data_IF_800152574500
#
_entry.id   IF_800152574500
#
_cell.length_a   1.000
_cell.length_b   1.000
_cell.length_c   1.000
_cell.angle_alpha   90.00
_cell.angle_beta   90.00
_cell.angle_gamma   90.00
#
_symmetry.space_group_name_H-M   'P 1'
#
loop_
_entity.id
_entity.type
_entity.pdbx_description
1 polymer ?
#
# COMPACT_ATOMS: atom_id res chain seq x y z
N UNK A 1 -22.38 12.04 1.95
CA UNK A 1 -21.73 11.35 0.69
C UNK A 1 -20.23 11.35 0.67
N UNK A 2 -19.90 9.46 0.78
CA UNK A 2 -18.14 9.12 0.74
C UNK A 2 -17.92 10.15 -0.22
N UNK A 3 -16.23 10.03 0.71
CA UNK A 3 -15.27 10.50 -0.65
C UNK A 3 -14.63 8.83 -0.26
N UNK A 4 -13.93 8.97 -1.98
CA UNK A 4 -12.91 7.83 -2.48
C UNK A 4 -12.35 7.67 -1.63
N UNK A 5 -11.69 6.67 -1.53
CA UNK A 5 -9.98 6.09 -1.21
C UNK A 5 -9.57 6.35 -2.04
N UNK A 6 -8.29 6.68 -1.67
CA UNK A 6 -7.03 7.10 -2.83
C UNK A 6 -6.09 5.88 -2.62
N UNK A 7 -5.78 5.21 -3.48
CA UNK A 7 -4.57 4.15 -3.69
C UNK A 7 -3.27 5.03 -4.11
N UNK A 8 -2.43 4.92 -3.49
CA UNK A 8 -0.67 5.51 -4.36
C UNK A 8 -0.32 4.41 -5.15
N UNK A 9 -0.02 4.05 -6.31
CA UNK A 9 0.68 2.70 -6.74
C UNK A 9 1.90 3.59 -6.77
N UNK A 10 3.29 2.87 -6.67
CA UNK A 10 4.77 3.23 -6.31
C UNK A 10 4.94 1.57 -7.25
N UNK A 11 5.30 1.96 -8.21
CA UNK A 11 5.73 0.93 -9.50
C UNK A 11 6.14 1.74 -10.66
N UNK A 12 7.55 0.70 -10.65
CA UNK A 12 8.64 1.71 -12.11
C UNK A 12 7.76 0.70 -13.62
N UNK A 13 7.39 0.01 -13.54
CA UNK A 13 6.75 -1.00 -15.02
C UNK A 13 5.59 -0.04 -15.49
N UNK A 14 5.33 0.97 -16.06
CA UNK A 14 4.55 1.84 -16.74
C UNK A 14 2.78 0.78 -17.25
N UNK A 15 3.62 -0.44 -17.37
CA UNK A 15 2.18 -1.24 -17.86
C UNK A 15 1.79 -2.12 -16.82
N UNK A 16 2.46 -2.12 -15.63
CA UNK A 16 1.56 -2.76 -14.22
C UNK A 16 1.19 -1.32 -13.83
N UNK A 17 1.43 -0.63 -13.63
CA UNK A 17 1.07 0.62 -13.01
C UNK A 17 -0.22 0.97 -13.71
N UNK A 18 -0.53 0.86 -15.12
CA UNK A 18 -1.53 1.27 -15.98
C UNK A 18 -2.57 0.17 -15.71
N UNK A 19 -2.69 -1.38 -15.57
CA UNK A 19 -3.40 -2.24 -15.28
C UNK A 19 -4.09 -1.97 -13.93
N UNK A 20 -2.97 -1.68 -13.22
CA UNK A 20 -3.54 -1.36 -11.69
C UNK A 20 -4.98 -0.19 -11.46
N UNK A 21 -4.17 0.85 -12.36
CA UNK A 21 -4.87 1.81 -12.25
C UNK A 21 -6.31 1.88 -12.59
N UNK A 22 -6.03 1.14 -13.56
CA UNK A 22 -7.45 1.07 -14.93
C UNK A 22 -8.32 0.33 -13.83
N UNK A 23 -7.88 -1.16 -13.43
CA UNK A 23 -8.80 -1.88 -12.31
C UNK A 23 -9.56 -0.91 -10.96
N UNK A 24 -8.92 0.04 -10.16
CA UNK A 24 -8.65 0.21 -9.21
C UNK A 24 -9.90 1.74 -9.21
N UNK A 25 -9.29 2.39 -10.79
CA UNK A 25 -10.46 3.29 -10.59
C UNK A 25 -12.02 2.95 -11.20
N UNK A 26 -11.92 1.64 -12.21
CA UNK A 26 -13.34 0.88 -12.41
C UNK A 26 -13.90 0.87 -10.86
N UNK A 27 -13.71 -0.07 -9.88
CA UNK A 27 -14.04 -0.15 -8.59
C UNK A 27 -14.21 0.90 -8.11
N UNK A 28 -13.51 2.15 -8.55
CA UNK A 28 -14.26 3.29 -7.11
C UNK A 28 -13.19 3.84 -6.57
N UNK A 29 -11.89 3.61 -6.37
CA UNK A 29 -10.86 4.23 -6.20
C UNK A 29 -10.29 5.58 -7.22
N UNK A 30 -9.69 6.44 -6.03
CA UNK A 30 -9.19 7.93 -6.73
C UNK A 30 -7.85 6.85 -6.76
N UNK A 31 -6.36 7.33 -7.97
CA UNK A 31 -5.13 6.24 -7.93
C UNK A 31 -4.59 8.07 -7.89
N UNK A 32 -3.11 7.57 -7.70
CA UNK A 32 -1.61 8.42 -7.64
C UNK A 32 -0.96 7.54 -8.20
N UNK A 33 0.34 8.08 -8.94
CA UNK A 33 0.95 6.89 -9.39
C UNK A 33 2.40 7.99 -8.92
N UNK A 34 3.38 6.88 -8.66
CA UNK A 34 4.84 7.14 -8.42
C UNK A 34 5.56 5.93 -9.18
N UNK A 35 6.51 6.55 -10.06
CA UNK A 35 7.30 5.37 -10.58
C UNK A 35 8.62 5.63 -10.25
N UNK A 36 9.24 5.81 -8.89
CA UNK A 36 10.08 5.11 -8.37
C UNK A 36 10.10 5.36 -6.98
N UNK A 37 10.65 4.93 -5.63
CA UNK A 37 10.85 4.86 -4.75
C UNK A 37 10.75 6.50 -3.55
N UNK A 38 11.76 7.10 -3.97
CA UNK A 38 11.70 8.74 -3.94
C UNK A 38 10.41 9.44 -4.34
N UNK A 39 9.61 9.30 -5.18
CA UNK A 39 8.47 9.68 -5.49
C UNK A 39 7.75 9.35 -4.90
N UNK A 40 7.51 8.18 -5.03
CA UNK A 40 6.24 7.58 -3.85
C UNK A 40 6.59 7.89 -2.29
N UNK A 41 7.14 7.85 -1.89
CA UNK A 41 7.76 8.52 -0.68
C UNK A 41 7.21 9.98 -0.67
N UNK A 42 8.04 10.89 -1.83
CA UNK A 42 7.45 12.34 -1.09
C UNK A 42 6.22 12.52 -1.62
N UNK A 43 5.36 11.33 -2.10
CA UNK A 43 3.94 11.70 -2.81
C UNK A 43 3.10 11.09 -1.43
N UNK A 44 3.79 9.76 -0.74
CA UNK A 44 2.83 9.52 0.28
C UNK A 44 2.66 11.05 1.24
N UNK A 45 4.23 11.17 1.82
CA UNK A 45 4.12 12.66 2.97
C UNK A 45 3.00 13.90 2.89
N UNK A 46 3.22 13.86 0.94
CA UNK A 46 2.16 15.21 0.71
C UNK A 46 1.14 14.74 0.39
N UNK A 47 0.73 13.93 -0.15
CA UNK A 47 -1.20 13.64 -0.26
C UNK A 47 -1.41 12.65 0.43
N UNK A 48 -0.59 11.67 1.01
CA UNK A 48 -1.77 10.98 2.48
C UNK A 48 -2.69 10.35 1.93
N UNK A 49 -2.03 9.50 1.14
CA UNK A 49 -3.48 8.43 0.39
C UNK A 49 -3.46 7.49 1.38
N UNK A 50 -4.74 6.75 1.52
CA UNK A 50 -5.59 5.91 2.45
C UNK A 50 -4.79 4.58 1.97
N UNK A 51 -3.88 4.28 1.05
CA UNK A 51 -3.22 2.79 1.30
C UNK A 51 -2.20 3.26 0.03
N UNK A 52 -1.25 2.38 0.14
CA UNK A 52 0.19 2.34 -0.52
C UNK A 52 0.07 1.13 -1.08
N UNK A 53 0.25 1.00 -2.54
CA UNK A 53 0.97 -0.54 -3.13
C UNK A 53 2.36 -0.44 -3.99
N UNK A 54 3.08 -1.09 -3.29
CA UNK A 54 4.48 -0.79 -3.20
C UNK A 54 5.17 -2.06 -3.62
N UNK A 55 5.73 -1.73 -4.91
CA UNK A 55 7.05 -2.50 -5.43
C UNK A 55 8.21 -2.67 -4.79
N UNK A 56 9.02 -3.66 -4.66
CA UNK A 56 10.43 -3.51 -3.48
C UNK A 56 11.06 -3.59 -4.29
N UNK A 57 12.01 -3.77 -5.70
CA UNK A 57 12.57 -3.37 -6.37
C UNK A 57 12.49 -2.02 -7.51
N UNK A 58 12.90 -1.09 -7.09
CA UNK A 58 12.76 0.20 -7.83
C UNK A 58 13.85 1.12 -7.99
N UNK A 59 14.01 1.74 -8.75
CA UNK A 59 15.00 2.64 -8.90
C UNK A 59 15.04 3.96 -7.46
N UNK A 60 16.66 4.17 -7.21
CA UNK A 60 16.59 5.52 -6.46
C UNK A 60 16.41 4.87 -5.13
N UNK A 61 15.14 4.29 -4.62
CA UNK A 61 14.75 3.85 -3.43
C UNK A 61 14.21 2.49 -3.19
N UNK A 62 14.00 1.60 -2.59
CA UNK A 62 13.96 0.54 -2.87
C UNK A 62 12.68 0.41 -1.73
N UNK A 63 11.51 -0.66 -2.52
CA UNK A 63 10.34 -0.30 -1.60
C UNK A 63 10.30 -0.34 -0.05
N UNK A 64 10.76 -1.31 0.32
CA UNK A 64 11.17 -1.36 1.79
C UNK A 64 11.62 0.04 2.65
N UNK A 65 12.41 0.78 1.98
CA UNK A 65 12.65 1.39 2.43
C UNK A 65 11.83 2.65 2.44
N UNK A 66 10.90 2.72 1.37
CA UNK A 66 9.72 3.86 2.30
C UNK A 66 9.19 3.58 3.03
N UNK A 67 8.63 2.09 3.03
CA UNK A 67 7.90 1.44 4.00
C UNK A 67 8.38 1.75 5.12
N UNK A 68 9.62 1.71 5.62
CA UNK A 68 10.44 1.61 6.53
C UNK A 68 10.52 3.63 7.55
N UNK A 69 10.70 4.07 6.13
CA UNK A 69 10.43 5.78 6.16
C UNK A 69 9.57 6.09 6.69
N UNK A 70 8.20 5.50 5.88
CA UNK A 70 6.69 5.96 6.79
C UNK A 70 6.22 5.41 8.31
N UNK A 71 6.93 4.24 8.29
CA UNK A 71 6.81 3.87 9.87
C UNK A 71 7.55 4.67 11.32
N UNK A 72 8.79 4.50 10.45
CA UNK A 72 9.80 5.56 11.25
C UNK A 72 8.98 7.17 12.09
N UNK A 73 8.28 7.66 10.87
CA UNK A 73 7.44 8.82 10.93
C UNK A 73 6.59 9.07 11.93
N UNK A 74 5.47 7.74 12.11
CA UNK A 74 4.80 7.79 12.56
C UNK A 74 3.20 7.29 11.68
N UNK A 75 3.82 7.51 10.68
CA UNK A 75 2.49 7.18 9.56
C UNK A 75 2.02 5.76 9.47
N UNK A 76 0.96 5.22 9.59
CA UNK A 76 0.61 4.00 9.98
C UNK A 76 -0.11 3.68 8.37
N UNK A 77 -0.20 4.27 7.30
CA UNK A 77 -1.15 3.94 6.09
C UNK A 77 -1.12 2.86 5.82
N UNK A 78 -1.72 1.60 5.11
CA UNK A 78 -1.65 0.90 5.06
C UNK A 78 -0.88 0.13 3.87
N UNK A 79 -0.14 -0.48 3.90
CA UNK A 79 1.12 -0.81 2.65
C UNK A 79 0.83 -2.43 2.25
N UNK A 80 0.97 -2.42 1.21
CA UNK A 80 0.77 -3.75 0.43
C UNK A 80 1.77 -3.79 -0.50
N UNK A 81 3.02 -4.75 -0.42
CA UNK A 81 4.11 -4.79 -1.03
C UNK A 81 4.13 -5.79 -2.08
N UNK A 82 4.66 -5.43 -3.10
CA UNK A 82 4.39 -6.12 -4.73
C UNK A 82 5.47 -6.42 -4.76
N UNK A 83 5.81 -7.66 -4.73
CA UNK A 83 7.32 -8.59 -4.76
C UNK A 83 7.21 -9.53 -6.07
N UNK A 84 8.30 -9.74 -7.26
CA UNK A 84 8.22 -10.44 -7.64
C UNK A 84 8.81 -11.74 -7.56
N UNK A 85 8.95 -12.48 -6.37
CA UNK A 85 9.05 -13.63 -5.80
C UNK A 85 8.56 -14.20 -4.96
N UNK A 86 8.36 -15.28 -4.74
CA UNK A 86 7.77 -15.96 -3.24
C UNK A 86 8.94 -16.26 -2.22
N UNK A 87 9.95 -15.32 -2.18
CA UNK A 87 11.00 -15.46 -1.34
C UNK A 87 10.68 -15.45 0.18
N UNK A 88 11.10 -16.40 0.71
CA UNK A 88 10.26 -16.30 2.26
C UNK A 88 11.18 -15.27 3.25
N UNK A 89 12.45 -15.06 2.28
CA UNK A 89 13.29 -13.61 3.29
C UNK A 89 12.52 -12.48 2.80
N UNK A 90 12.23 -11.90 1.95
CA UNK A 90 11.85 -10.80 1.64
C UNK A 90 10.16 -10.83 1.99
N UNK A 91 9.07 -12.22 2.34
CA UNK A 91 8.39 -11.86 2.92
C UNK A 91 8.48 -11.01 4.81
N UNK A 92 9.62 -12.26 5.07
CA UNK A 92 9.73 -11.95 6.84
C UNK A 92 10.29 -10.22 6.32
N UNK A 93 11.38 -9.77 5.75
CA UNK A 93 11.71 -8.45 5.81
C UNK A 93 10.07 -7.41 5.80
N UNK A 94 9.23 -7.69 4.93
CA UNK A 94 8.52 -6.93 4.43
C UNK A 94 7.48 -6.94 6.03
N UNK A 95 7.08 -7.79 6.58
CA UNK A 95 6.66 -7.89 7.62
C UNK A 95 7.57 -7.11 8.93
N UNK A 96 8.30 -7.38 9.10
CA UNK A 96 8.99 -6.65 9.71
C UNK A 96 9.60 -5.02 10.00
N UNK A 97 9.59 -4.63 8.88
CA UNK A 97 9.05 -3.24 8.44
C UNK A 97 8.03 -2.50 8.22
N UNK A 98 6.93 -3.28 9.14
CA UNK A 98 5.49 -3.05 8.66
C UNK A 98 4.57 -2.53 7.47
N UNK A 99 4.98 -3.69 6.46
CA UNK A 99 3.92 -3.54 6.11
C UNK A 99 2.80 -4.69 6.22
N UNK A 100 1.63 -4.51 5.63
CA UNK A 100 0.08 -5.09 6.48
C UNK A 100 0.04 -5.91 5.13
N UNK A 101 0.73 -6.45 3.92
CA UNK A 101 0.48 -7.42 3.21
C UNK A 101 1.23 -7.53 1.53
N UNK A 102 1.08 -8.22 1.53
CA UNK A 102 1.96 -8.67 0.08
C UNK A 102 1.29 -9.31 -1.09
N UNK A 103 1.86 -9.31 -2.27
CA UNK A 103 1.55 -9.40 -3.36
C UNK A 103 2.68 -10.37 -4.25
N UNK A 104 2.32 -11.54 -4.23
CA UNK A 104 3.33 -12.08 -5.47
C UNK A 104 3.36 -11.99 -7.04
N UNK A 105 4.16 -11.36 -7.87
CA UNK A 105 4.15 -10.92 -9.02
C UNK A 105 4.56 -12.34 -9.86
N UNK A 106 3.15 -12.62 -10.97
CA UNK A 106 2.48 -12.29 -11.66
C UNK A 106 1.28 -12.22 -10.55
N UNK A 107 0.62 -11.14 -10.65
CA UNK A 107 -0.56 -11.31 -9.74
C UNK A 107 -1.88 -11.13 -10.72
N UNK A 108 -3.18 -11.27 -10.37
CA UNK A 108 -4.09 -10.86 -10.89
C UNK A 108 -4.75 -9.97 -10.49
N UNK A 109 -5.04 -8.68 -11.43
CA UNK A 109 -5.71 -7.85 -10.77
C UNK A 109 -7.07 -7.94 -10.18
N UNK A 110 -7.50 -9.04 -10.07
CA UNK A 110 -8.61 -8.94 -8.54
C UNK A 110 -8.09 -9.40 -7.61
N UNK A 111 -7.14 -9.90 -7.75
CA UNK A 111 -6.10 -10.14 -6.57
C UNK A 111 -5.81 -9.02 -5.85
N UNK A 112 -5.15 -7.80 -6.74
CA UNK A 112 -5.01 -6.83 -5.78
C UNK A 112 -6.53 -6.13 -5.58
N UNK A 113 -7.55 -5.78 -6.12
CA UNK A 113 -8.68 -5.10 -5.70
C UNK A 113 -8.91 -5.87 -4.72
N UNK A 114 -9.33 -7.35 -4.23
CA UNK A 114 -9.39 -7.90 -3.15
C UNK A 114 -8.62 -7.64 -1.88
N UNK A 115 -7.66 -7.33 -2.44
CA UNK A 115 -6.70 -6.93 -1.00
C UNK A 115 -6.54 -5.63 -0.36
N UNK A 116 -6.49 -4.86 -1.99
CA UNK A 116 -7.01 -3.39 -1.46
C UNK A 116 -8.09 -3.05 -0.38
N UNK A 117 -9.36 -3.96 -0.86
CA UNK A 117 -10.44 -3.79 -0.34
C UNK A 117 -10.27 -4.27 1.31
N UNK A 118 -9.83 -5.06 1.42
CA UNK A 118 -9.85 -5.92 2.73
C UNK A 118 -8.73 -5.07 3.87
N UNK A 119 -7.74 -4.45 3.15
CA UNK A 119 -6.45 -3.74 3.99
C UNK A 119 -7.27 -2.52 4.34
N UNK A 120 -8.32 -1.81 3.78
CA UNK A 120 -9.04 -0.39 3.76
C UNK A 120 -9.76 -0.48 4.90
N UNK A 121 -10.55 -2.36 4.62
CA UNK A 121 -11.58 -2.25 5.48
C UNK A 121 -11.38 -2.65 6.66
N UNK A 122 -10.05 -3.25 6.94
CA UNK A 122 -9.37 -3.24 8.25
C UNK A 122 -9.31 -2.40 8.85
N UNK A 123 -7.86 -1.95 8.17
CA UNK A 123 -7.47 -0.04 8.85
C UNK A 123 -8.73 0.53 9.01
N UNK A 124 -9.66 1.13 8.62
CA UNK A 124 -11.30 1.88 9.20
C UNK A 124 -11.48 0.98 10.10
N UNK A 125 -11.97 -0.31 10.08
CA UNK A 125 -12.79 -0.68 11.41
C UNK A 125 -11.69 -0.56 12.59
N UNK A 126 -10.55 -0.83 12.34
CA UNK A 126 -9.74 -1.08 13.65
C UNK A 126 -9.49 0.46 14.42
N UNK A 127 -9.52 1.54 13.54
CA UNK A 127 -9.08 2.47 13.88
C UNK A 127 -10.58 3.14 14.65
N UNK A 128 -11.81 3.08 13.98
CA UNK A 128 -12.80 3.18 14.67
C UNK A 128 -13.10 2.69 15.97
N UNK A 129 -13.01 1.32 16.00
CA UNK A 129 -13.19 0.50 17.03
C UNK A 129 -12.16 0.95 18.43
N UNK A 130 -10.87 1.47 17.84
CA UNK A 130 -9.91 1.90 18.90
C UNK A 130 -10.06 3.35 19.57
N UNK A 131 -10.89 4.11 18.77
CA UNK A 131 -11.85 5.04 19.04
C UNK A 131 -12.65 5.04 19.75
N UNK A 132 -14.00 3.85 19.56
CA UNK A 132 -14.81 3.89 20.71
C UNK A 132 -14.66 3.07 21.71
N UNK A 133 -13.70 2.18 21.37
CA UNK A 133 -13.64 1.65 22.53
C UNK A 133 -12.18 1.85 23.81
N UNK A 134 -11.78 2.63 23.46
CA UNK A 134 -10.48 3.33 23.89
C UNK A 134 -10.36 3.18 25.16
N UNK A 135 -11.47 3.29 26.32
CA UNK A 135 -11.00 3.19 27.80
C UNK A 135 -11.02 1.69 27.80
N UNK A 136 -12.08 0.82 27.50
CA UNK A 136 -11.88 -0.68 27.52
C UNK A 136 -10.95 -1.47 26.47
N UNK A 137 -9.66 -1.11 26.32
CA UNK A 137 -9.01 -1.93 25.02
C UNK A 137 -8.45 -3.40 25.96
N UNK A 138 -8.90 -4.41 25.33
CA UNK A 138 -8.36 -5.32 25.99
C UNK A 138 -6.70 -5.60 25.85
#
# INVERSE_FOLDING_TARGET
MEQKKTVLIVEDEKNIVDIIRFNLQRTGYNTLEAYDGEAGLAMAREKKPDLILLDVMMPKMMGFDVCRALRAEGDNVPVIILTAREEEEDKILGLEIGADDYITKPFDPIEVLARVRSQLRRYTQLGAKKEEEKPNVY
#
